data_IF_578305003851
#
_entry.id   IF_578305003851
#
_cell.length_a   1.000
_cell.length_b   1.000
_cell.length_c   1.000
_cell.angle_alpha   90.00
_cell.angle_beta   90.00
_cell.angle_gamma   90.00
#
_symmetry.space_group_name_H-M   'P 1'
#
loop_
_entity.id
_entity.type
_entity.pdbx_description
1 polymer ?
#
# COMPACT_ATOMS: atom_id res chain seq x y z
N UNK A 1 -30.83 41.88 -30.05
CA UNK A 1 -32.05 40.19 -29.60
C UNK A 1 -31.05 39.16 -29.23
N UNK A 2 -30.86 39.61 -27.97
CA UNK A 2 -30.23 38.20 -27.04
C UNK A 2 -31.32 37.24 -27.24
N UNK A 3 -30.65 36.22 -27.76
CA UNK A 3 -30.75 34.88 -27.73
C UNK A 3 -31.02 34.25 -26.70
N UNK A 4 -32.34 34.32 -25.36
CA UNK A 4 -31.89 33.35 -24.27
C UNK A 4 -31.46 31.79 -24.62
N UNK A 5 -30.83 31.48 -23.82
CA UNK A 5 -30.21 30.13 -24.25
C UNK A 5 -31.61 29.14 -23.44
N UNK A 6 -32.08 28.30 -24.06
CA UNK A 6 -33.44 27.02 -23.28
C UNK A 6 -32.38 26.17 -22.48
N UNK A 7 -32.66 26.57 -21.02
CA UNK A 7 -32.56 25.56 -20.25
C UNK A 7 -33.55 24.48 -21.04
N UNK A 8 -32.55 23.13 -21.35
CA UNK A 8 -33.03 22.21 -21.19
C UNK A 8 -33.40 21.19 -20.67
N UNK A 9 -34.64 20.54 -20.21
CA UNK A 9 -35.09 20.15 -19.41
C UNK A 9 -33.85 18.99 -19.00
N UNK A 10 -33.88 18.68 -17.43
CA UNK A 10 -33.23 17.92 -17.29
C UNK A 10 -33.17 16.14 -17.64
N UNK A 11 -32.65 15.35 -18.47
CA UNK A 11 -33.14 14.19 -18.34
C UNK A 11 -34.13 13.28 -17.09
N UNK A 12 -33.09 13.45 -16.29
CA UNK A 12 -33.24 13.18 -14.62
C UNK A 12 -33.84 13.75 -13.97
N UNK A 13 -34.51 13.78 -12.45
CA UNK A 13 -34.96 14.59 -12.00
C UNK A 13 -33.28 15.44 -10.99
N UNK A 14 -33.62 16.43 -11.55
CA UNK A 14 -32.06 17.61 -10.98
C UNK A 14 -32.27 17.48 -9.38
N UNK A 15 -33.20 17.22 -8.93
CA UNK A 15 -32.98 17.29 -7.18
C UNK A 15 -32.68 16.16 -6.42
N UNK A 16 -32.94 15.10 -7.07
CA UNK A 16 -32.73 13.61 -6.37
C UNK A 16 -31.43 13.83 -5.20
N UNK A 17 -30.57 13.93 -6.14
CA UNK A 17 -29.01 13.79 -4.89
C UNK A 17 -28.96 14.93 -4.43
N UNK A 18 -29.49 16.21 -4.23
CA UNK A 18 -29.42 17.21 -3.21
C UNK A 18 -30.18 16.68 -2.28
N UNK A 19 -31.28 16.24 -2.52
CA UNK A 19 -32.36 15.57 -1.56
C UNK A 19 -31.71 14.22 -0.44
N UNK A 20 -30.80 13.30 -0.96
CA UNK A 20 -30.55 12.86 -0.38
C UNK A 20 -29.22 13.14 0.35
N UNK A 21 -28.22 13.97 0.04
CA UNK A 21 -27.63 14.73 1.01
C UNK A 21 -28.19 15.72 1.96
N UNK A 22 -29.07 16.06 1.67
CA UNK A 22 -30.23 16.65 2.76
C UNK A 22 -30.58 16.09 4.16
N UNK A 23 -30.83 14.72 3.18
CA UNK A 23 -31.42 13.79 4.39
C UNK A 23 -29.78 13.24 5.24
N UNK A 24 -28.84 13.82 5.64
CA UNK A 24 -27.71 13.87 6.07
C UNK A 24 -28.45 14.93 7.94
N UNK A 25 -28.47 13.87 9.01
CA UNK A 25 -29.25 14.64 10.67
C UNK A 25 -28.08 15.33 10.84
N UNK A 26 -28.72 16.02 11.84
CA UNK A 26 -27.38 17.10 12.89
C UNK A 26 -26.60 16.38 13.30
N UNK A 27 -26.60 15.28 13.83
CA UNK A 27 -25.42 14.62 14.69
C UNK A 27 -24.02 14.13 13.56
N UNK A 28 -24.53 14.56 12.08
CA UNK A 28 -23.14 14.68 11.23
C UNK A 28 -22.10 15.05 11.61
N UNK A 29 -20.87 14.26 11.52
CA UNK A 29 -19.46 15.76 11.98
C UNK A 29 -19.12 16.58 10.53
N UNK A 30 -18.73 17.59 10.93
CA UNK A 30 -18.37 18.17 9.70
C UNK A 30 -17.17 17.57 8.61
N UNK A 31 -16.66 17.07 9.17
CA UNK A 31 -15.24 15.70 8.06
C UNK A 31 -16.54 14.68 7.70
N UNK A 32 -17.29 14.13 8.30
CA UNK A 32 -18.31 12.99 7.59
C UNK A 32 -19.10 13.51 6.81
N UNK A 33 -19.51 14.84 6.90
CA UNK A 33 -20.75 15.63 5.89
C UNK A 33 -20.06 16.13 4.74
N UNK A 34 -18.82 16.69 5.30
CA UNK A 34 -18.02 17.10 3.75
C UNK A 34 -17.59 15.95 2.89
N UNK A 35 -16.84 14.64 3.37
CA UNK A 35 -16.75 13.53 2.33
C UNK A 35 -18.20 12.61 1.79
N UNK A 36 -18.97 12.27 2.69
CA UNK A 36 -20.44 12.07 2.41
C UNK A 36 -21.00 12.64 1.23
N UNK A 37 -20.58 13.83 1.47
CA UNK A 37 -21.49 14.49 0.45
C UNK A 37 -20.88 14.89 -0.65
N UNK A 38 -19.78 14.74 -1.14
CA UNK A 38 -18.72 14.39 -2.04
C UNK A 38 -19.17 12.99 -3.00
N UNK A 39 -19.28 11.83 -1.96
CA UNK A 39 -19.08 10.45 -2.31
C UNK A 39 -20.59 10.18 -3.29
N UNK A 40 -21.47 10.75 -2.55
CA UNK A 40 -22.78 10.77 -2.92
C UNK A 40 -22.91 11.70 -4.04
N UNK A 41 -22.35 12.79 -4.20
CA UNK A 41 -22.59 13.49 -5.69
C UNK A 41 -22.05 12.81 -6.84
N UNK A 42 -20.76 12.39 -6.41
CA UNK A 42 -20.01 11.27 -7.58
C UNK A 42 -20.68 10.23 -7.79
N UNK A 43 -21.17 9.55 -7.08
CA UNK A 43 -21.71 8.01 -7.36
C UNK A 43 -23.06 8.21 -8.15
N UNK A 44 -23.83 9.12 -7.86
CA UNK A 44 -25.24 9.46 -8.46
C UNK A 44 -24.92 10.15 -9.93
N UNK A 45 -23.59 10.81 -10.26
CA UNK A 45 -23.35 11.68 -11.73
C UNK A 45 -22.72 10.26 -12.46
N UNK A 46 -21.71 9.61 -11.53
CA UNK A 46 -21.72 8.38 -12.40
C UNK A 46 -22.82 7.35 -13.11
N UNK A 47 -23.39 7.02 -12.12
CA UNK A 47 -24.61 6.24 -12.34
C UNK A 47 -25.86 7.13 -13.92
N UNK A 48 -25.42 8.66 -13.48
CA UNK A 48 -26.61 9.00 -14.69
C UNK A 48 -25.76 9.06 -15.72
N UNK A 49 -24.08 9.15 -16.06
CA UNK A 49 -23.11 9.19 -16.77
C UNK A 49 -23.46 8.32 -17.98
N UNK A 50 -23.25 7.20 -17.36
CA UNK A 50 -23.40 5.71 -17.96
C UNK A 50 -25.01 5.48 -18.32
N UNK A 51 -25.84 5.81 -18.02
CA UNK A 51 -27.10 5.45 -17.65
C UNK A 51 -27.50 4.09 -16.99
N UNK A 52 -26.95 4.05 -15.89
CA UNK A 52 -26.66 2.75 -14.93
C UNK A 52 -28.16 1.55 -15.30
N UNK A 53 -28.00 0.64 -15.25
CA UNK A 53 -29.10 0.02 -15.34
C UNK A 53 -29.18 -0.89 -13.87
N UNK A 54 -30.42 -1.76 -13.78
CA UNK A 54 -30.93 -2.11 -12.51
C UNK A 54 -29.71 -3.65 -12.30
N UNK A 55 -29.76 -4.03 -13.32
CA UNK A 55 -28.78 -5.60 -13.38
C UNK A 55 -27.51 -5.04 -13.29
N UNK A 56 -26.76 -4.23 -13.69
CA UNK A 56 -25.25 -3.70 -13.56
C UNK A 56 -25.38 -3.10 -12.47
N UNK A 57 -26.03 -2.84 -11.50
CA UNK A 57 -26.31 -2.03 -10.59
C UNK A 57 -26.00 -3.29 -9.38
N UNK A 58 -26.91 -4.09 -9.33
CA UNK A 58 -27.04 -5.66 -9.26
C UNK A 58 -26.15 -6.59 -9.03
N UNK A 59 -25.04 -6.03 -10.19
CA UNK A 59 -24.19 -7.43 -10.46
C UNK A 59 -22.71 -6.28 -9.28
N UNK A 60 -22.79 -4.96 -9.47
CA UNK A 60 -21.88 -4.38 -8.33
C UNK A 60 -22.02 -4.38 -6.69
N UNK A 61 -23.51 -4.50 -6.78
CA UNK A 61 -23.83 -4.70 -5.21
C UNK A 61 -23.26 -6.68 -5.15
N UNK A 62 -23.65 -7.63 -5.69
CA UNK A 62 -22.84 -8.91 -5.50
C UNK A 62 -21.66 -8.69 -5.63
N UNK A 63 -20.93 -8.26 -6.46
CA UNK A 63 -18.95 -7.86 -6.03
C UNK A 63 -18.44 -7.44 -4.84
N UNK A 64 -19.56 -6.33 -4.33
CA UNK A 64 -19.14 -6.04 -3.21
C UNK A 64 -19.52 -7.07 -1.42
N UNK A 65 -20.54 -7.25 -1.75
CA UNK A 65 -21.11 -8.85 -1.11
C UNK A 65 -20.16 -9.88 -0.88
N UNK A 66 -19.77 -10.60 -1.99
CA UNK A 66 -18.63 -11.48 -2.45
C UNK A 66 -16.93 -10.76 -1.91
N UNK A 67 -17.05 -9.85 -2.06
CA UNK A 67 -15.74 -9.51 -1.51
C UNK A 67 -15.66 -9.67 0.47
N UNK A 68 -16.98 -8.97 0.76
CA UNK A 68 -16.87 -8.81 2.33
C UNK A 68 -17.18 -10.55 2.57
N UNK A 69 -17.46 -10.96 1.80
CA UNK A 69 -17.90 -12.95 2.17
C UNK A 69 -16.31 -13.37 2.40
N UNK A 70 -15.62 -13.12 1.37
CA UNK A 70 -14.78 -13.56 1.09
C UNK A 70 -13.23 -13.41 1.87
N UNK A 71 -13.17 -12.18 2.37
CA UNK A 71 -12.66 -11.33 3.65
C UNK A 71 -12.46 -12.31 5.37
N UNK A 72 -11.11 -12.63 5.35
CA UNK A 72 -10.96 -12.57 6.81
C UNK A 72 -9.82 -12.51 7.08
N UNK A 73 -9.27 -12.78 8.89
CA UNK A 73 -7.76 -12.23 9.12
C UNK A 73 -6.53 -12.49 8.51
N UNK A 74 -6.65 -13.38 7.18
CA UNK A 74 -5.87 -13.16 6.60
C UNK A 74 -5.58 -13.19 4.70
N UNK A 75 -6.91 -12.31 4.73
CA UNK A 75 -7.10 -12.24 2.92
C UNK A 75 -8.54 -11.16 3.35
N UNK A 76 -7.79 -9.90 2.86
CA UNK A 76 -9.18 -8.98 2.41
C UNK A 76 -9.27 -8.63 1.40
N UNK A 77 -10.30 -9.02 0.56
CA UNK A 77 -11.16 -9.04 -0.68
C UNK A 77 -11.50 -7.16 -1.14
N UNK A 78 -12.18 -6.96 0.16
CA UNK A 78 -12.58 -5.55 -0.46
C UNK A 78 -11.72 -4.59 -0.27
N UNK A 79 -10.12 -4.41 0.28
CA UNK A 79 -9.03 -3.82 0.13
C UNK A 79 -8.78 -4.47 -1.19
N UNK A 80 -8.51 -5.32 -1.81
CA UNK A 80 -8.06 -5.96 -3.06
C UNK A 80 -9.06 -5.14 -4.12
N UNK A 81 -9.87 -5.16 -4.26
CA UNK A 81 -11.00 -4.72 -5.44
C UNK A 81 -10.38 -2.90 -5.61
N UNK A 82 -10.51 -2.17 -3.78
CA UNK A 82 -10.15 -0.72 -4.12
C UNK A 82 -8.79 -0.55 -4.57
N UNK A 83 -7.83 -1.91 -4.35
CA UNK A 83 -5.97 -1.58 -4.88
C UNK A 83 -6.20 -1.84 -6.55
N UNK A 84 -6.92 -2.64 -7.17
CA UNK A 84 -6.85 -3.41 -8.84
C UNK A 84 -7.61 -1.77 -9.55
N UNK A 85 -8.83 -1.16 -8.66
CA UNK A 85 -9.48 0.17 -9.80
C UNK A 85 -8.49 0.98 -9.29
N UNK A 86 -7.32 1.41 -8.24
CA UNK A 86 -6.01 2.17 -8.32
C UNK A 86 -6.27 3.21 -7.05
N UNK A 87 -7.22 2.81 -6.32
CA UNK A 87 -8.41 3.77 -5.29
C UNK A 87 -7.17 3.83 -3.78
N UNK A 88 -6.66 2.69 -3.65
CA UNK A 88 -5.45 2.69 -2.27
C UNK A 88 -3.76 3.53 -2.64
N UNK A 89 -3.81 3.19 -4.32
CA UNK A 89 -2.31 4.37 -4.27
C UNK A 89 -2.79 5.73 -4.63
N UNK A 90 -4.06 6.04 -4.90
CA UNK A 90 -4.52 7.20 -5.35
C UNK A 90 -4.56 8.03 -3.69
N UNK A 91 -5.10 7.17 -3.29
CA UNK A 91 -5.43 7.75 -1.42
C UNK A 91 -3.79 7.86 -0.77
N UNK A 92 -2.94 6.96 -1.02
CA UNK A 92 -1.30 7.28 -0.85
C UNK A 92 -0.76 8.58 -1.30
N UNK A 93 -1.42 8.94 -2.99
CA UNK A 93 -0.40 9.84 -3.18
C UNK A 93 -1.06 10.93 -2.85
N UNK A 94 -2.04 11.45 -2.41
CA UNK A 94 -3.15 12.41 -2.29
C UNK A 94 -2.11 12.66 -0.77
N UNK A 95 -2.42 11.74 0.55
CA UNK A 95 -1.35 11.90 1.76
C UNK A 95 -0.11 12.07 1.32
N UNK A 96 0.69 11.13 0.75
CA UNK A 96 2.01 11.68 0.20
C UNK A 96 2.08 13.33 -0.22
N UNK A 97 1.47 13.81 -1.32
CA UNK A 97 1.32 14.97 -1.71
C UNK A 97 1.77 16.23 -0.51
N UNK A 98 0.11 15.74 0.03
CA UNK A 98 -0.36 16.80 1.38
C UNK A 98 1.11 16.74 2.35
N UNK A 99 1.92 15.70 2.61
CA UNK A 99 3.02 15.95 3.75
C UNK A 99 4.15 16.17 2.88
N UNK A 100 4.59 16.16 1.85
CA UNK A 100 5.60 16.64 0.75
C UNK A 100 5.47 17.74 0.56
N UNK A 101 4.34 18.16 0.03
CA UNK A 101 4.39 20.32 -0.34
C UNK A 101 4.68 20.66 1.10
N UNK A 102 5.05 19.96 2.43
CA UNK A 102 5.44 20.81 3.69
C UNK A 102 7.29 20.13 3.80
N UNK A 103 7.37 19.03 3.19
CA UNK A 103 8.61 18.25 3.31
C UNK A 103 9.77 17.95 2.05
N UNK A 104 10.46 18.29 1.32
CA UNK A 104 10.61 18.06 0.05
C UNK A 104 11.80 16.94 0.45
N UNK A 105 11.59 16.43 1.21
CA UNK A 105 12.73 15.40 1.58
C UNK A 105 13.02 14.18 2.17
N UNK A 106 11.32 13.72 2.42
CA UNK A 106 10.93 12.48 2.82
C UNK A 106 10.51 10.95 2.37
N UNK A 107 11.25 10.16 2.44
CA UNK A 107 10.98 8.59 1.49
C UNK A 107 9.13 8.77 1.10
N UNK A 108 9.52 8.05 0.04
CA UNK A 108 7.78 7.79 -0.58
C UNK A 108 7.16 7.11 -0.04
N UNK A 109 5.91 7.26 0.71
CA UNK A 109 5.16 5.98 1.12
C UNK A 109 4.18 5.39 -0.36
N UNK A 110 4.52 3.86 0.31
CA UNK A 110 3.26 3.15 -0.74
C UNK A 110 2.12 2.54 0.08
N UNK A 111 1.62 2.06 -0.46
CA UNK A 111 0.50 1.22 -0.12
C UNK A 111 0.82 -0.26 0.61
N UNK A 112 0.29 -0.50 1.96
CA UNK A 112 0.99 -1.29 2.81
C UNK A 112 0.08 -2.81 2.09
N UNK A 113 -0.86 -2.92 1.47
CA UNK A 113 -1.07 -4.22 0.43
C UNK A 113 -1.92 -5.37 1.83
N UNK A 114 -2.43 -6.37 1.57
CA UNK A 114 -3.50 -7.06 2.07
C UNK A 114 -2.31 -8.28 3.30
N UNK A 115 -0.78 -8.55 2.68
CA UNK A 115 -0.23 -9.20 3.65
C UNK A 115 0.78 -9.06 4.82
N UNK A 116 0.47 -8.00 5.41
CA UNK A 116 1.49 -7.25 6.30
C UNK A 116 0.73 -7.76 7.56
N UNK A 117 1.89 -8.81 8.71
CA UNK A 117 1.36 -9.01 9.94
C UNK A 117 2.50 -8.43 10.92
N UNK A 118 1.67 -8.44 12.32
CA UNK A 118 1.94 -7.48 13.31
C UNK A 118 3.14 -8.03 14.08
N UNK A 119 2.95 -9.56 14.39
CA UNK A 119 4.40 -10.37 15.42
C UNK A 119 5.64 -11.07 14.56
N UNK A 120 6.00 -9.82 13.73
CA UNK A 120 7.86 -10.27 12.81
C UNK A 120 8.38 -10.32 14.18
N UNK A 121 9.09 -11.21 14.01
CA UNK A 121 10.52 -12.07 14.87
C UNK A 121 11.38 -10.63 14.96
N UNK A 122 11.75 -10.40 15.95
CA UNK A 122 12.98 -9.02 16.15
C UNK A 122 14.40 -10.05 15.98
N UNK A 123 15.23 -9.62 14.86
CA UNK A 123 15.98 -9.89 14.37
C UNK A 123 17.05 -8.93 14.22
N UNK A 124 18.59 -9.64 14.63
CA UNK A 124 20.34 -8.70 14.97
C UNK A 124 20.83 -8.38 13.35
N UNK A 125 21.04 -7.31 13.03
CA UNK A 125 21.72 -6.42 11.76
C UNK A 125 22.64 -7.91 11.49
N UNK A 126 22.31 -8.38 10.15
CA UNK A 126 23.13 -9.05 9.51
C UNK A 126 22.79 -10.59 9.76
N UNK A 127 21.22 -10.58 10.46
CA UNK A 127 20.49 -11.99 10.32
C UNK A 127 20.11 -12.37 8.71
N UNK A 128 19.57 -13.31 8.61
CA UNK A 128 18.66 -13.77 7.40
C UNK A 128 16.97 -13.23 7.85
N UNK A 129 16.35 -13.06 6.99
CA UNK A 129 14.66 -13.16 7.03
C UNK A 129 14.56 -14.44 6.31
N UNK A 130 14.91 -15.09 5.57
CA UNK A 130 15.13 -16.10 4.90
C UNK A 130 14.86 -17.73 5.82
N UNK A 131 14.16 -18.14 6.56
CA UNK A 131 14.04 -19.93 6.46
C UNK A 131 13.99 -20.85 5.62
N UNK A 132 15.06 -21.69 5.70
CA UNK A 132 14.60 -22.39 4.69
C UNK A 132 14.65 -21.84 3.48
N UNK A 133 15.74 -21.34 2.72
CA UNK A 133 15.87 -20.56 1.28
C UNK A 133 15.76 -21.56 0.43
N UNK A 134 14.35 -21.34 -0.80
CA UNK A 134 14.67 -22.40 -1.68
C UNK A 134 16.17 -21.99 -3.22
N UNK A 135 16.58 -22.98 -3.63
CA UNK A 135 16.91 -23.30 -4.08
C UNK A 135 17.33 -22.57 -5.37
N UNK A 136 16.03 -22.22 -6.27
CA UNK A 136 16.39 -21.57 -7.42
C UNK A 136 16.30 -19.96 -6.66
N UNK A 137 16.18 -19.65 -5.29
CA UNK A 137 16.19 -18.11 -4.77
C UNK A 137 17.96 -17.63 -5.14
N UNK A 138 17.49 -15.98 -5.27
CA UNK A 138 19.14 -15.50 -5.56
C UNK A 138 18.90 -14.61 -3.97
N UNK A 139 19.71 -15.00 -2.59
CA UNK A 139 19.87 -14.12 -1.82
C UNK A 139 20.76 -12.98 -1.95
N UNK A 140 20.16 -11.91 -1.52
CA UNK A 140 20.84 -10.41 -1.33
C UNK A 140 21.40 -10.38 -0.09
N UNK A 141 22.03 -9.05 -0.13
CA UNK A 141 22.40 -7.76 1.37
C UNK A 141 21.58 -7.34 1.52
N UNK A 142 20.74 -6.99 2.14
CA UNK A 142 20.01 -5.35 1.99
C UNK A 142 20.20 -4.45 3.20
N UNK A 143 20.66 -3.01 3.05
CA UNK A 143 21.35 -2.52 4.21
C UNK A 143 20.40 -1.40 3.88
N UNK A 144 21.25 -0.37 5.50
CA UNK A 144 21.02 1.30 4.65
C UNK A 144 20.99 2.27 5.91
N UNK A 145 20.52 3.18 6.32
CA UNK A 145 20.66 3.93 7.04
C UNK A 145 19.13 4.75 7.17
N UNK A 146 18.80 5.05 8.55
CA UNK A 146 17.33 5.82 8.96
C UNK A 146 17.69 6.87 9.40
N UNK A 147 17.10 7.90 9.13
CA UNK A 147 17.91 9.61 8.88
C UNK A 147 16.33 10.37 9.16
N UNK A 148 16.56 11.63 10.22
CA UNK A 148 15.62 12.48 9.84
C UNK A 148 16.03 13.45 8.62
N UNK A 149 14.62 13.67 7.69
CA UNK A 149 14.79 13.97 6.64
C UNK A 149 14.91 15.54 6.96
N UNK A 150 14.79 16.23 7.63
CA UNK A 150 14.86 17.33 8.40
C UNK A 150 16.58 17.67 8.47
N UNK A 151 16.73 17.41 9.24
CA UNK A 151 18.46 17.50 10.42
C UNK A 151 18.87 16.01 9.37
N UNK A 152 19.22 15.46 9.04
CA UNK A 152 19.75 14.46 8.29
C UNK A 152 20.84 14.05 9.18
N UNK A 153 19.96 13.62 10.59
CA UNK A 153 21.15 12.66 11.31
C UNK A 153 20.83 11.55 11.76
N UNK A 154 21.29 10.61 12.27
CA UNK A 154 20.60 9.00 11.99
C UNK A 154 19.80 9.17 13.23
N UNK A 155 18.84 8.32 13.23
CA UNK A 155 17.79 7.57 14.02
C UNK A 155 18.45 6.38 14.53
N UNK A 156 18.60 6.08 15.83
CA UNK A 156 18.90 5.20 16.16
C UNK A 156 17.52 4.70 17.02
N UNK A 157 17.57 3.22 17.11
CA UNK A 157 16.30 2.77 17.90
C UNK A 157 15.04 2.92 16.89
N UNK A 158 15.14 3.52 15.38
CA UNK A 158 13.88 3.28 14.84
C UNK A 158 13.73 1.68 14.17
N UNK A 159 12.09 0.85 14.68
CA UNK A 159 12.44 0.22 14.33
C UNK A 159 11.96 -0.32 12.21
N UNK A 160 12.52 -1.09 11.51
CA UNK A 160 12.60 -1.16 10.34
C UNK A 160 11.80 -2.84 10.35
N UNK A 161 10.53 -2.68 10.15
CA UNK A 161 9.90 -4.24 9.32
C UNK A 161 9.91 -4.27 8.18
N UNK A 162 10.08 -6.00 7.80
CA UNK A 162 10.38 -6.06 6.27
C UNK A 162 9.52 -7.14 5.97
N UNK A 163 8.84 -7.43 5.23
CA UNK A 163 8.25 -8.87 4.69
C UNK A 163 8.56 -8.64 3.05
N UNK A 164 8.51 -9.76 2.06
CA UNK A 164 7.96 -10.09 1.12
C UNK A 164 7.84 -11.61 0.73
N UNK A 165 7.49 -11.97 -0.79
CA UNK A 165 7.36 -13.14 -1.13
C UNK A 165 8.29 -13.92 -1.48
N UNK A 166 8.03 -15.42 -0.82
CA UNK A 166 9.10 -16.64 -1.33
C UNK A 166 8.96 -16.33 -3.24
N UNK A 167 10.28 -17.34 -3.87
CA UNK A 167 10.32 -16.98 -5.40
C UNK A 167 9.12 -17.86 -6.09
N UNK A 168 8.14 -18.38 -5.39
CA UNK A 168 6.72 -19.29 -5.66
C UNK A 168 6.05 -18.01 -5.99
N UNK A 169 6.23 -17.16 -5.37
CA UNK A 169 4.89 -15.83 -5.17
C UNK A 169 4.34 -15.25 -4.54
N UNK A 170 4.04 -16.44 -3.33
CA UNK A 170 3.49 -16.61 -2.11
C UNK A 170 4.38 -15.89 -0.45
N UNK A 171 3.72 -15.08 -0.10
CA UNK A 171 3.44 -14.85 1.61
C UNK A 171 3.70 -16.22 2.37
N UNK A 172 4.19 -16.07 3.86
CA UNK A 172 4.11 -17.02 4.32
C UNK A 172 3.04 -17.31 4.99
N UNK A 173 1.75 -16.49 5.18
CA UNK A 173 0.29 -16.68 5.15
C UNK A 173 -0.60 -17.44 4.49
N UNK A 174 0.03 -17.52 3.25
CA UNK A 174 -0.40 -18.27 2.20
C UNK A 174 0.06 -19.34 1.82
N UNK A 175 1.19 -19.95 2.23
CA UNK A 175 2.22 -20.99 1.89
C UNK A 175 2.09 -21.80 2.94
N UNK A 176 1.52 -22.71 3.57
CA UNK A 176 1.67 -23.84 4.91
C UNK A 176 3.04 -24.79 4.63
N UNK A 177 3.81 -24.20 3.37
CA UNK A 177 5.20 -25.03 3.56
C UNK A 177 6.22 -24.09 3.96
N UNK A 178 5.92 -22.76 4.18
CA UNK A 178 6.96 -22.00 4.76
C UNK A 178 7.29 -21.32 6.48
N UNK A 179 8.15 -21.75 6.69
CA UNK A 179 7.83 -21.72 8.37
C UNK A 179 7.16 -20.66 9.09
N UNK A 180 7.23 -20.50 10.36
CA UNK A 180 6.90 -19.60 10.98
C UNK A 180 8.29 -18.22 10.89
N UNK A 181 7.18 -17.21 10.55
CA UNK A 181 8.15 -15.69 10.34
C UNK A 181 9.09 -15.42 8.99
N UNK A 182 8.83 -16.45 8.09
CA UNK A 182 9.82 -16.78 7.48
C UNK A 182 9.63 -15.50 6.26
N UNK A 183 10.67 -15.04 5.27
CA UNK A 183 10.90 -13.43 4.87
C UNK A 183 9.99 -12.19 5.43
N UNK A 184 9.78 -12.35 6.67
CA UNK A 184 9.38 -11.40 7.34
C UNK A 184 10.85 -11.32 8.63
N UNK A 185 10.73 -9.91 9.20
CA UNK A 185 11.52 -9.72 10.30
C UNK A 185 11.42 -8.07 10.39
N UNK A 186 11.66 -8.20 12.01
CA UNK A 186 12.16 -6.40 12.65
C UNK A 186 13.25 -6.28 12.66
N UNK A 187 14.01 -5.53 13.03
CA UNK A 187 15.33 -4.75 13.06
C UNK A 187 15.02 -3.12 13.62
N UNK A 188 16.15 -3.10 14.64
CA UNK A 188 16.50 -1.63 15.64
C UNK A 188 17.39 -1.53 14.61
N UNK A 189 17.37 -0.15 14.29
CA UNK A 189 18.46 0.66 13.78
C UNK A 189 19.39 0.67 15.06
N UNK A 190 21.42 0.60 14.73
CA UNK A 190 22.12 1.34 15.42
C UNK A 190 22.22 2.58 16.06
N UNK A 191 23.15 3.09 16.76
CA UNK A 191 23.81 4.32 17.35
C UNK A 191 24.09 5.32 16.33
N UNK A 192 24.19 4.51 15.06
CA UNK A 192 24.80 5.41 13.23
C UNK A 192 23.16 5.14 12.25
N UNK A 193 21.97 4.98 12.90
CA UNK A 193 21.01 4.56 12.03
C UNK A 193 20.86 3.64 11.38
N UNK A 194 21.65 2.95 11.33
CA UNK A 194 22.23 1.78 10.76
C UNK A 194 21.46 0.21 10.44
N UNK A 195 20.53 -0.32 9.85
CA UNK A 195 20.34 -1.94 9.86
C UNK A 195 20.99 -2.44 7.91
N UNK A 196 20.38 -3.54 8.32
CA UNK A 196 20.64 -4.27 7.27
C UNK A 196 20.71 -6.14 7.75
N UNK A 197 20.63 -6.97 6.59
CA UNK A 197 19.94 -8.33 6.84
C UNK A 197 19.82 -9.14 5.56
N UNK A 198 20.01 -10.22 5.30
CA UNK A 198 19.80 -11.44 4.30
C UNK A 198 18.47 -11.28 3.57
N UNK A 199 18.32 -11.48 2.78
CA UNK A 199 16.91 -11.85 1.96
C UNK A 199 17.18 -12.31 0.50
N UNK A 200 16.09 -12.42 0.20
CA UNK A 200 15.70 -12.65 -1.18
C UNK A 200 15.54 -11.81 -2.22
N UNK A 201 16.22 -11.64 -3.49
CA UNK A 201 16.18 -10.72 -4.68
C UNK A 201 14.56 -10.97 -4.97
N UNK A 202 13.48 -10.05 -4.80
CA UNK A 202 12.22 -9.90 -5.18
C UNK A 202 12.06 -10.52 -6.56
N UNK A 203 11.01 -11.89 -6.66
CA UNK A 203 10.73 -11.85 -7.80
C UNK A 203 8.96 -11.46 -7.90
N UNK A 204 8.41 -11.04 -9.47
CA UNK A 204 7.04 -10.58 -9.70
C UNK A 204 6.28 -12.10 -9.40
N UNK A 205 4.91 -11.56 -9.04
CA UNK A 205 4.05 -12.27 -8.27
C UNK A 205 2.95 -11.79 -8.71
N UNK A 206 1.95 -13.25 -8.95
CA UNK A 206 0.58 -12.52 -9.21
C UNK A 206 -0.75 -12.43 -7.51
N UNK A 207 -1.22 -11.04 -7.62
CA UNK A 207 -2.31 -10.75 -6.87
C UNK A 207 -3.43 -12.48 -6.86
N UNK A 208 -3.75 -12.11 -6.20
CA UNK A 208 -5.06 -13.50 -5.62
C UNK A 208 -6.09 -13.37 -6.90
N UNK A 209 -6.26 -14.60 -7.60
CA UNK A 209 -6.46 -14.11 -9.10
C UNK A 209 -8.12 -14.73 -9.11
N UNK A 210 -8.56 -15.58 -8.58
CA UNK A 210 -9.86 -16.48 -7.92
C UNK A 210 -10.81 -15.57 -6.82
N UNK A 211 -10.73 -14.51 -6.90
CA UNK A 211 -11.34 -13.73 -5.80
C UNK A 211 -12.56 -12.44 -6.68
N UNK A 212 -13.16 -12.12 -6.06
CA UNK A 212 -13.77 -11.00 -6.84
C UNK A 212 -12.72 -9.58 -7.41
N UNK A 213 -11.55 -9.34 -6.76
CA UNK A 213 -10.37 -8.47 -7.44
C UNK A 213 -9.76 -9.06 -8.79
N UNK A 214 -9.68 -10.88 -8.70
CA UNK A 214 -9.51 -11.48 -9.96
C UNK A 214 -10.32 -11.07 -10.89
N UNK A 215 -11.95 -11.68 -10.56
CA UNK A 215 -12.91 -11.43 -11.61
C UNK A 215 -13.09 -10.21 -12.61
N UNK A 216 -12.75 -9.24 -11.46
CA UNK A 216 -12.86 -7.61 -12.27
C UNK A 216 -11.58 -7.39 -12.84
N UNK A 217 -10.63 -7.88 -12.66
CA UNK A 217 -9.36 -8.04 -13.66
C UNK A 217 -9.58 -8.50 -14.93
N UNK A 218 -10.16 -9.58 -15.13
CA UNK A 218 -10.49 -10.73 -15.77
C UNK A 218 -11.37 -9.96 -16.79
N UNK A 219 -12.51 -9.73 -16.03
CA UNK A 219 -13.62 -8.14 -16.90
C UNK A 219 -13.05 -6.91 -17.70
N UNK A 220 -12.04 -6.95 -17.18
CA UNK A 220 -11.19 -5.77 -17.37
C UNK A 220 -9.86 -6.25 -18.58
N UNK A 221 -9.45 -7.26 -18.75
CA UNK A 221 -8.60 -7.78 -19.58
C UNK A 221 -7.30 -7.40 -19.14
N UNK A 222 -7.25 -7.50 -17.34
CA UNK A 222 -5.86 -7.14 -17.03
C UNK A 222 -5.01 -8.42 -16.46
N UNK A 223 -4.22 -8.56 -16.37
CA UNK A 223 -3.32 -9.51 -15.34
C UNK A 223 -3.16 -9.12 -13.92
N UNK A 224 -2.86 -10.08 -13.28
CA UNK A 224 -2.72 -9.77 -11.71
C UNK A 224 -1.30 -9.74 -11.53
N UNK A 225 -0.57 -9.62 -12.57
CA UNK A 225 0.80 -9.54 -11.64
C UNK A 225 1.58 -8.67 -10.77
N UNK A 226 2.10 -8.58 -9.99
CA UNK A 226 2.69 -6.96 -9.39
C UNK A 226 4.41 -7.66 -9.30
N UNK A 227 5.18 -6.34 -10.04
CA UNK A 227 6.52 -6.50 -10.03
C UNK A 227 7.22 -6.63 -8.83
N UNK A 228 8.54 -6.91 -8.76
CA UNK A 228 9.30 -7.38 -8.07
C UNK A 228 9.61 -6.73 -6.67
N UNK A 229 8.99 -6.96 -5.23
CA UNK A 229 9.02 -5.46 -4.38
C UNK A 229 9.13 -6.43 -3.07
N UNK A 230 10.19 -5.53 -2.18
CA UNK A 230 9.96 -5.58 -1.26
C UNK A 230 9.42 -4.77 0.01
N UNK A 231 8.23 -4.94 0.88
CA UNK A 231 7.66 -3.97 1.76
C UNK A 231 8.78 -3.48 2.77
N UNK A 232 8.39 -2.64 3.51
CA UNK A 232 9.04 -1.53 4.81
C UNK A 232 7.59 -0.80 5.13
N UNK A 233 7.75 -1.18 6.91
CA UNK A 233 7.29 -0.11 7.82
C UNK A 233 8.61 0.18 8.57
N UNK A 234 8.13 1.63 8.75
CA UNK A 234 9.33 2.01 9.56
C UNK A 234 9.19 3.27 10.72
N UNK A 235 9.12 2.92 12.24
CA UNK A 235 8.90 3.81 13.31
C UNK A 235 9.90 4.53 13.76
N UNK A 236 9.78 5.39 14.22
CA UNK A 236 10.59 6.19 15.31
C UNK A 236 9.98 7.50 15.85
N UNK A 237 10.45 7.15 17.18
CA UNK A 237 9.62 7.94 18.50
C UNK A 237 9.67 9.42 17.93
N UNK A 238 8.80 10.32 17.42
CA UNK A 238 8.80 11.70 17.61
C UNK A 238 8.90 11.95 15.71
N UNK A 239 8.50 11.09 15.32
CA UNK A 239 8.24 10.89 13.95
C UNK A 239 7.34 9.95 13.07
N UNK A 240 6.65 10.45 11.88
CA UNK A 240 5.75 10.18 11.14
C UNK A 240 6.03 8.93 10.42
N UNK A 241 5.34 7.90 11.33
CA UNK A 241 5.27 6.31 10.23
C UNK A 241 5.26 6.40 8.85
N UNK A 242 6.82 5.34 8.18
CA UNK A 242 6.64 5.18 6.94
C UNK A 242 5.88 3.52 6.62
N UNK A 243 4.95 3.51 5.32
CA UNK A 243 4.65 2.26 5.18
C UNK A 243 5.28 2.66 3.63
N UNK A 244 5.68 1.82 3.26
CA UNK A 244 6.29 1.53 1.82
C UNK A 244 7.14 0.72 1.30
N UNK A 245 7.56 0.45 0.22
CA UNK A 245 7.70 -0.84 -0.70
C UNK A 245 9.03 0.03 -1.61
N UNK A 246 9.71 -1.34 -2.19
CA UNK A 246 10.46 -1.05 -3.17
C UNK A 246 10.66 -1.87 -4.33
N UNK A 247 10.79 -1.28 -5.51
CA UNK A 247 10.52 -2.29 -6.52
C UNK A 247 12.11 -2.74 -7.53
N UNK A 248 12.42 -3.80 -7.80
CA UNK A 248 13.58 -3.97 -8.36
C UNK A 248 13.21 -3.86 -10.01
N UNK A 249 14.69 -2.72 -10.30
CA UNK A 249 14.87 -2.41 -11.83
C UNK A 249 14.85 -2.91 -12.57
N UNK A 250 14.89 -4.25 -12.92
CA UNK A 250 15.18 -5.07 -13.50
C UNK A 250 13.56 -6.11 -13.81
N UNK A 251 12.41 -5.60 -12.99
CA UNK A 251 11.21 -6.45 -13.09
C UNK A 251 10.29 -6.25 -13.81
N UNK A 252 9.71 -6.81 -14.73
CA UNK A 252 8.72 -7.21 -15.82
C UNK A 252 7.91 -6.35 -15.86
N UNK A 253 7.18 -6.05 -14.41
CA UNK A 253 5.51 -5.50 -14.06
C UNK A 253 6.04 -4.37 -14.07
N UNK A 254 6.99 -3.27 -14.48
CA UNK A 254 7.16 -2.00 -13.85
C UNK A 254 6.25 -0.75 -14.04
N UNK A 255 5.97 -1.25 -15.37
CA UNK A 255 4.83 -0.16 -16.28
C UNK A 255 3.39 -0.67 -15.78
N UNK A 256 2.79 -1.78 -15.54
CA UNK A 256 2.18 -2.31 -15.92
C UNK A 256 1.48 -2.83 -14.25
N UNK A 257 2.18 -2.38 -13.44
CA UNK A 257 1.50 -3.14 -11.82
C UNK A 257 -0.02 -3.02 -12.11
N UNK A 258 -0.10 -4.61 -11.59
CA UNK A 258 -1.76 -4.92 -11.26
C UNK A 258 -3.04 -3.92 -10.49
N UNK A 259 -2.11 -2.90 -8.98
CA UNK A 259 -2.26 -2.27 -8.22
C UNK A 259 -1.88 -0.71 -8.29
N UNK A 260 -1.12 -0.35 -9.58
CA UNK A 260 -0.58 0.93 -9.68
C UNK A 260 0.66 1.53 -8.53
N UNK A 261 1.12 0.60 -7.84
CA UNK A 261 1.67 0.61 -6.60
C UNK A 261 3.64 1.74 -6.78
N UNK A 262 3.83 1.48 -8.30
CA UNK A 262 5.06 1.61 -8.78
C UNK A 262 5.41 3.27 -8.73
N UNK A 263 6.38 3.78 -8.38
CA UNK A 263 6.78 4.89 -8.57
C UNK A 263 8.45 5.54 -8.56
N UNK A 264 8.72 5.77 -9.60
CA UNK A 264 9.92 5.70 -10.02
C UNK A 264 11.20 6.44 -9.08
N UNK A 265 11.14 7.05 -7.88
CA UNK A 265 11.71 7.59 -6.54
C UNK A 265 11.90 5.84 -5.69
N UNK A 266 11.27 5.18 -5.61
CA UNK A 266 10.80 3.86 -5.14
C UNK A 266 11.55 2.56 -5.58
N UNK A 267 11.67 2.89 -7.07
CA UNK A 267 12.95 1.51 -7.94
C UNK A 267 14.05 1.90 -7.92
N UNK A 268 14.60 0.50 -7.72
CA UNK A 268 16.09 0.34 -6.97
C UNK A 268 16.81 -0.72 -7.61
N UNK A 269 18.05 -0.37 -7.60
CA UNK A 269 19.24 -1.20 -8.42
C UNK A 269 19.94 -2.41 -7.32
N UNK A 270 19.72 -3.77 -7.28
CA UNK A 270 20.76 -4.57 -7.08
C UNK A 270 22.33 -4.87 -7.47
N UNK A 271 22.80 -4.13 -6.54
CA UNK A 271 24.54 -4.45 -7.29
C UNK A 271 25.58 -5.19 -6.82
N UNK A 272 26.50 -5.97 -7.88
CA UNK A 272 27.15 -7.12 -7.05
C UNK A 272 27.60 -6.63 -5.88
N UNK A 273 27.89 -7.65 -5.28
CA UNK A 273 28.32 -7.49 -4.03
C UNK A 273 29.61 -8.44 -3.54
N UNK A 274 30.50 -7.86 -3.68
CA UNK A 274 31.86 -8.61 -3.42
C UNK A 274 32.55 -8.96 -2.33
N UNK A 275 32.94 -10.54 -1.93
CA UNK A 275 33.95 -10.87 -0.72
C UNK A 275 32.78 -11.09 0.17
N UNK A 276 31.67 -11.71 0.11
CA UNK A 276 30.48 -12.58 0.68
C UNK A 276 29.86 -13.71 0.27
N UNK A 277 30.61 -14.65 0.60
CA UNK A 277 29.93 -16.20 0.50
C UNK A 277 28.12 -16.01 0.60
N UNK A 278 27.71 -15.49 1.03
CA UNK A 278 26.25 -15.97 1.48
C UNK A 278 25.70 -14.64 0.10
N UNK A 279 26.09 -13.90 -0.33
CA UNK A 279 24.75 -12.87 -1.13
C UNK A 279 25.76 -12.18 -2.39
N UNK A 280 25.31 -12.70 -3.52
CA UNK A 280 26.27 -12.06 -4.67
C UNK A 280 25.79 -10.75 -5.06
N UNK A 281 25.03 -10.28 -4.67
CA UNK A 281 24.23 -8.87 -4.55
C UNK A 281 23.86 -8.15 -3.15
N UNK A 282 23.73 -7.27 -3.29
CA UNK A 282 23.77 -5.91 -2.43
C UNK A 282 22.21 -4.86 -2.84
N UNK A 283 22.18 -4.18 -1.90
CA UNK A 283 21.02 -3.34 -1.87
C UNK A 283 21.64 -2.33 -0.64
N UNK A 284 21.88 -1.05 -1.18
CA UNK A 284 21.75 0.12 -0.03
C UNK A 284 20.33 0.81 -0.07
N UNK A 285 19.30 0.90 0.79
CA UNK A 285 18.30 1.69 0.91
C UNK A 285 18.11 2.73 2.03
N UNK A 286 18.81 3.91 2.00
CA UNK A 286 18.22 5.07 3.27
C UNK A 286 17.12 5.40 2.97
N UNK A 287 16.46 5.52 4.25
CA UNK A 287 15.44 5.98 4.38
C UNK A 287 15.11 7.27 5.35
N UNK A 288 14.37 8.42 4.93
CA UNK A 288 13.99 9.78 5.55
C UNK A 288 13.09 10.08 6.14
N UNK A 289 12.60 9.99 7.55
CA UNK A 289 11.75 9.77 8.04
C UNK A 289 11.34 11.29 8.61
N UNK A 290 10.23 11.82 8.09
CA UNK A 290 9.78 13.32 8.30
C UNK A 290 8.87 13.60 9.95
N UNK A 291 9.61 14.49 10.67
CA UNK A 291 9.26 14.65 11.90
C UNK A 291 7.71 14.26 12.29
N UNK A 292 7.25 14.74 13.35
CA UNK A 292 5.79 14.63 13.93
C UNK A 292 5.49 16.15 13.39
N UNK A 293 6.17 16.97 13.98
CA UNK A 293 6.40 18.56 13.89
C UNK A 293 6.13 19.27 12.62
N UNK A 294 6.84 18.65 11.42
CA UNK A 294 6.69 18.59 10.29
C UNK A 294 4.85 19.01 9.38
N UNK A 295 4.59 20.12 8.84
CA UNK A 295 3.09 20.59 8.59
C UNK A 295 3.12 19.35 7.22
N UNK A 296 1.38 19.12 7.01
CA UNK A 296 0.86 18.11 6.28
C UNK A 296 0.26 17.09 7.18
N UNK A 297 -0.80 16.57 7.30
CA UNK A 297 -0.98 15.65 7.83
C UNK A 297 -0.82 14.03 7.45
N UNK A 298 0.12 13.64 7.81
CA UNK A 298 0.41 11.64 7.68
C UNK A 298 -0.77 11.65 9.15
N UNK A 299 -2.26 10.65 8.61
CA UNK A 299 -3.08 10.08 9.39
C UNK A 299 -1.92 9.73 10.44
N UNK A 300 -2.92 9.34 11.49
CA UNK A 300 -2.03 8.34 12.82
C UNK A 300 -1.92 7.36 11.52
N UNK A 301 -0.92 6.52 12.59
CA UNK A 301 -0.97 4.97 11.14
C UNK A 301 -1.70 4.11 11.45
N UNK A 302 -2.73 3.57 10.72
CA UNK A 302 -3.54 2.31 10.73
C UNK A 302 -3.30 1.73 11.76
N UNK A 303 -1.91 1.48 12.70
CA UNK A 303 -1.68 0.62 13.92
C UNK A 303 -1.40 1.61 15.03
N UNK A 304 -1.77 2.45 15.08
CA UNK A 304 -1.48 3.27 16.21
C UNK A 304 -2.41 4.16 17.20
N UNK A 305 -4.05 3.90 16.20
CA UNK A 305 -5.48 3.94 17.46
C UNK A 305 -6.82 3.17 16.98
N UNK A 306 -6.23 2.10 17.89
CA UNK A 306 -7.53 1.34 17.62
C UNK A 306 -7.73 -0.08 18.39
N UNK A 307 -6.26 -0.69 18.49
CA UNK A 307 -6.36 -1.80 18.93
C UNK A 307 -5.73 -1.67 20.29
N UNK A 308 -7.44 -1.45 21.40
CA UNK A 308 -7.20 -1.58 22.91
C UNK A 308 -6.34 -2.57 23.58
N UNK A 309 -5.30 -2.72 24.48
CA UNK A 309 -4.78 -3.45 25.25
C UNK A 309 -5.97 -4.95 25.42
N UNK A 310 -5.53 -5.69 24.54
CA UNK A 310 -6.35 -6.82 24.83
C UNK A 310 -5.92 -8.41 23.52
N UNK A 311 -4.52 -8.27 23.65
CA UNK A 311 -3.78 -9.49 23.23
C UNK A 311 -2.98 -9.79 24.05
#
# INVERSE_FOLDING_TARGET
MNGENKTGASRYDPNFTQNVINAMGPKTSPRMREVMTSLIKHLHDFAREIDLTVDEWAEGVQLLNWAGQMSNDRRNEGQLVCDVVGLETLVDEITYKKAAEAADLATQSAILGPFFQTDHTIRKKGDSISANTPEDAEVVYLYGQVTDATTKKPLANASVDVWQASTNGLYEQQDEKQPKSNLCGKFYTDENGEYGFYCLRPTPYPIPYDGPAGKLLQLLDRHPYRPAHIHFIVLAEGFKPITTQIFDKDSKYLDDDSVFAVKDSLIVEFVPRKSDEKAKKELRYDIKMAPLSSKGESGEALVTTGMGRGF
#
